data_IF_828839760718
#
_entry.id   IF_828839760718
#
_cell.length_a   1.000
_cell.length_b   1.000
_cell.length_c   1.000
_cell.angle_alpha   90.00
_cell.angle_beta   90.00
_cell.angle_gamma   90.00
#
_symmetry.space_group_name_H-M   'P 1'
#
loop_
_entity.id
_entity.type
_entity.pdbx_description
1 polymer ?
#
# COMPACT_ATOMS: atom_id res chain seq x y z
N UNK A 1 6.32 25.40 -14.15
CA UNK A 1 6.68 25.02 -12.50
C UNK A 1 7.44 23.69 -12.60
N UNK A 2 9.03 24.22 -12.08
CA UNK A 2 9.61 23.25 -12.17
C UNK A 2 9.03 21.93 -11.19
N UNK A 3 8.37 21.22 -11.35
CA UNK A 3 8.08 19.97 -10.33
C UNK A 3 9.16 19.72 -9.43
N UNK A 4 9.15 19.93 -8.23
CA UNK A 4 10.50 19.29 -7.39
C UNK A 4 9.86 17.78 -7.24
N UNK A 5 10.74 16.96 -7.94
CA UNK A 5 10.78 15.89 -7.55
C UNK A 5 11.21 14.89 -6.43
N UNK A 6 11.30 15.52 -6.01
CA UNK A 6 11.96 15.16 -4.21
C UNK A 6 10.25 14.74 -3.41
N UNK A 7 9.64 16.19 -3.32
CA UNK A 7 8.46 16.14 -2.61
C UNK A 7 7.74 15.26 -3.45
N UNK A 8 7.22 15.32 -4.93
CA UNK A 8 6.80 14.12 -5.16
C UNK A 8 6.72 13.06 -4.65
N UNK A 9 8.58 12.11 -4.80
CA UNK A 9 8.33 10.97 -4.62
C UNK A 9 8.18 10.94 -2.88
N UNK A 10 8.14 12.00 -1.73
CA UNK A 10 8.39 11.72 -0.80
C UNK A 10 7.08 11.16 -0.56
N UNK A 11 5.77 12.22 -0.82
CA UNK A 11 4.06 12.44 -0.65
C UNK A 11 3.99 10.88 -1.55
N UNK A 12 4.67 9.99 -2.27
CA UNK A 12 4.14 8.98 -3.14
C UNK A 12 4.81 7.89 -1.61
N UNK A 13 5.97 8.10 -1.06
CA UNK A 13 6.59 6.95 0.01
C UNK A 13 5.41 6.94 0.86
N UNK A 14 4.95 8.36 1.33
CA UNK A 14 4.10 8.40 2.39
C UNK A 14 2.14 7.86 2.17
N UNK A 15 2.59 7.82 1.01
CA UNK A 15 0.71 7.54 0.69
C UNK A 15 0.93 6.13 0.88
N UNK A 16 1.45 5.58 0.47
CA UNK A 16 2.10 3.89 0.31
C UNK A 16 2.04 3.49 1.74
N UNK A 17 2.80 4.17 2.40
CA UNK A 17 2.96 3.64 3.74
C UNK A 17 1.76 3.51 4.81
N UNK A 18 0.91 5.07 4.48
CA UNK A 18 -0.14 4.87 5.04
C UNK A 18 -1.09 4.09 4.68
N UNK A 19 -1.51 3.55 3.37
CA UNK A 19 -1.92 2.40 2.60
C UNK A 19 -1.91 1.25 3.72
N UNK A 20 -0.58 0.78 3.53
CA UNK A 20 0.04 -0.38 3.89
C UNK A 20 -0.71 -0.60 5.93
N UNK A 21 0.01 0.53 6.69
CA UNK A 21 -0.62 0.45 8.08
C UNK A 21 -2.19 0.59 7.76
N UNK A 22 -3.18 1.48 6.93
CA UNK A 22 -4.05 0.92 7.14
C UNK A 22 -4.57 -0.53 7.24
N UNK A 23 -4.03 -1.31 5.71
CA UNK A 23 -4.63 -2.68 5.84
C UNK A 23 -4.28 -3.68 7.00
N UNK A 24 -3.34 -2.90 7.42
CA UNK A 24 -2.51 -4.11 8.92
C UNK A 24 -3.16 -3.98 10.01
N UNK A 25 -3.71 -2.47 10.15
CA UNK A 25 -4.56 -2.38 11.68
C UNK A 25 -6.28 -2.98 10.93
N UNK A 26 -6.99 -2.67 9.66
CA UNK A 26 -7.96 -3.50 9.95
C UNK A 26 -7.82 -4.84 9.87
N UNK A 27 -6.77 -5.56 9.13
CA UNK A 27 -6.48 -6.83 9.66
C UNK A 27 -6.44 -7.44 10.97
N UNK A 28 -5.81 -6.40 12.21
CA UNK A 28 -5.70 -6.82 13.37
C UNK A 28 -6.89 -6.49 13.86
N UNK A 29 -7.89 -5.84 13.53
CA UNK A 29 -9.30 -5.62 14.35
C UNK A 29 -10.17 -7.42 13.37
N UNK A 30 -9.91 -7.28 12.23
CA UNK A 30 -10.75 -8.37 11.84
C UNK A 30 -9.87 -9.68 12.12
N UNK A 31 -8.80 -10.13 12.82
CA UNK A 31 -8.36 -11.68 13.79
C UNK A 31 -9.12 -11.62 14.88
N UNK A 32 -9.12 -10.34 15.92
CA UNK A 32 -9.80 -10.35 17.07
C UNK A 32 -11.26 -11.07 16.75
N UNK A 33 -11.94 -10.56 15.82
CA UNK A 33 -13.38 -10.42 15.45
C UNK A 33 -13.90 -11.41 14.70
N UNK A 34 -12.94 -12.28 14.37
CA UNK A 34 -12.61 -13.61 12.95
C UNK A 34 -13.60 -13.79 11.93
N UNK A 35 -13.74 -12.13 11.45
CA UNK A 35 -14.65 -12.16 10.64
C UNK A 35 -13.63 -12.13 9.07
N UNK A 36 -14.11 -13.82 8.68
CA UNK A 36 -13.62 -14.01 7.40
C UNK A 36 -14.29 -13.17 6.17
N UNK A 37 -15.14 -12.33 6.01
CA UNK A 37 -15.97 -11.55 5.17
C UNK A 37 -15.31 -10.10 4.90
N UNK A 38 -14.94 -9.93 6.10
CA UNK A 38 -13.86 -8.66 6.25
C UNK A 38 -12.43 -8.46 5.52
N UNK A 39 -12.11 -9.93 5.44
CA UNK A 39 -10.43 -9.52 5.08
C UNK A 39 -11.16 -9.66 3.76
N UNK A 40 -11.71 -10.70 3.07
CA UNK A 40 -11.98 -10.72 1.96
C UNK A 40 -12.48 -9.57 1.55
N UNK A 41 -13.13 -8.40 1.92
CA UNK A 41 -13.30 -6.79 1.47
C UNK A 41 -12.05 -5.95 1.31
N UNK A 42 -10.96 -6.01 2.61
CA UNK A 42 -10.33 -5.12 3.06
C UNK A 42 -8.88 -5.95 2.10
N UNK A 43 -8.55 -7.09 1.74
CA UNK A 43 -7.89 -7.66 0.63
C UNK A 43 -8.35 -7.48 -0.66
N UNK A 44 -9.42 -7.09 -0.71
CA UNK A 44 -10.05 -6.68 -2.55
C UNK A 44 -9.31 -5.17 -2.57
N UNK A 45 -10.47 -4.29 -1.70
CA UNK A 45 -9.71 -3.09 -1.33
C UNK A 45 -8.66 -2.65 -1.58
N UNK A 46 -7.51 -3.28 -0.74
CA UNK A 46 -6.32 -2.65 -0.33
C UNK A 46 -5.68 -3.39 -2.42
N UNK A 47 -5.82 -4.50 -2.90
CA UNK A 47 -5.84 -4.65 -4.05
C UNK A 47 -6.35 -3.83 -5.51
N UNK A 48 -7.44 -2.91 -5.10
CA UNK A 48 -8.32 -1.99 -5.65
C UNK A 48 -7.19 -0.24 -5.75
N UNK A 49 -7.17 -0.29 -4.48
CA UNK A 49 -6.54 1.06 -4.06
C UNK A 49 -4.78 1.06 -4.68
N UNK A 50 -4.27 -0.09 -4.31
CA UNK A 50 -3.01 0.02 -5.50
C UNK A 50 -2.52 -0.34 -6.68
N UNK A 51 -4.05 -0.55 -7.42
CA UNK A 51 -4.12 -0.85 -9.10
C UNK A 51 -4.23 0.70 -9.35
N UNK A 52 -5.49 1.37 -8.10
CA UNK A 52 -5.60 2.68 -8.80
C UNK A 52 -4.37 3.77 -8.59
N UNK A 53 -3.22 3.73 -7.43
CA UNK A 53 -2.13 4.48 -7.60
C UNK A 53 -1.40 4.22 -8.25
N UNK A 54 -1.21 2.98 -9.34
CA UNK A 54 0.03 2.84 -10.03
C UNK A 54 -0.87 3.44 -11.68
N UNK A 55 -2.12 3.38 -11.54
CA UNK A 55 -2.66 4.39 -12.83
C UNK A 55 -2.71 5.21 -12.71
N UNK A 56 -2.79 6.39 -11.33
CA UNK A 56 -2.55 7.39 -11.67
C UNK A 56 -0.51 7.66 -11.24
N UNK A 57 -0.23 7.04 -10.96
CA UNK A 57 1.48 7.29 -10.95
C UNK A 57 2.14 6.96 -12.91
N UNK A 58 1.28 6.47 -13.32
CA UNK A 58 1.46 6.22 -14.81
C UNK A 58 1.23 7.56 -15.90
N UNK A 59 0.19 8.34 -15.32
CA UNK A 59 -0.67 9.57 -16.10
C UNK A 59 0.74 10.45 -15.31
N UNK A 60 1.06 10.59 -14.22
CA UNK A 60 1.66 11.38 -14.12
C UNK A 60 3.50 11.44 -14.68
N UNK A 61 3.89 10.72 -15.79
CA UNK A 61 4.73 10.69 -15.73
C UNK A 61 6.07 9.69 -15.40
N UNK A 62 5.44 9.03 -13.97
CA UNK A 62 6.37 8.32 -13.03
C UNK A 62 6.77 6.85 -13.82
N UNK A 63 8.45 6.74 -13.89
CA UNK A 63 8.82 5.40 -14.54
C UNK A 63 8.53 4.09 -14.09
N UNK A 64 7.86 3.39 -14.48
CA UNK A 64 6.95 2.09 -14.66
C UNK A 64 8.23 0.96 -13.40
N UNK A 65 9.31 1.11 -13.51
CA UNK A 65 10.65 1.02 -12.30
C UNK A 65 10.27 1.19 -10.75
N UNK A 66 10.13 2.57 -10.81
CA UNK A 66 10.24 3.30 -9.90
C UNK A 66 8.46 2.35 -8.97
N UNK A 67 7.75 2.75 -9.83
CA UNK A 67 6.11 1.64 -9.40
C UNK A 67 6.45 0.30 -9.15
N UNK A 68 7.24 -0.24 -9.75
CA UNK A 68 7.79 -1.15 -8.64
C UNK A 68 8.68 -1.74 -8.17
N UNK A 69 9.58 -1.26 -7.59
CA UNK A 69 10.11 -0.99 -7.06
C UNK A 69 9.12 -0.68 -5.21
N UNK A 70 8.76 0.32 -5.75
CA UNK A 70 7.62 0.60 -4.68
C UNK A 70 6.48 -0.54 -4.08
N UNK A 71 5.69 -1.26 -5.22
CA UNK A 71 4.98 -2.39 -4.98
C UNK A 71 5.39 -3.42 -4.31
N UNK A 72 7.03 -3.82 -4.68
CA UNK A 72 7.57 -4.31 -4.07
C UNK A 72 7.86 -4.51 -2.71
N UNK A 73 8.58 -3.18 -2.52
CA UNK A 73 9.12 -3.05 -0.99
C UNK A 73 7.88 -3.05 0.12
N UNK A 74 6.71 -2.75 -0.77
CA UNK A 74 5.67 -2.28 0.20
C UNK A 74 4.70 -3.73 0.63
N UNK A 75 4.92 -4.80 -0.41
CA UNK A 75 4.49 -5.66 -0.14
C UNK A 75 5.27 -6.67 1.13
N UNK A 76 6.47 -6.50 0.61
CA UNK A 76 7.84 -6.67 1.54
C UNK A 76 7.52 -6.64 3.41
N UNK A 77 7.30 -5.39 3.08
CA UNK A 77 7.12 -4.69 4.31
C UNK A 77 5.50 -5.26 4.58
N UNK A 78 4.68 -5.22 4.31
CA UNK A 78 3.40 -5.61 4.60
C UNK A 78 3.85 -7.13 5.40
N UNK A 79 4.42 -7.75 4.72
CA UNK A 79 4.61 -9.45 5.17
C UNK A 79 5.32 -9.75 6.61
N UNK A 80 6.10 -8.48 6.38
CA UNK A 80 6.84 -8.43 7.73
C UNK A 80 6.39 -8.49 8.87
N UNK A 81 5.12 -6.75 8.75
CA UNK A 81 4.73 -6.58 9.76
C UNK A 81 3.62 -7.64 10.22
N UNK A 82 2.68 -8.13 8.88
CA UNK A 82 1.48 -9.52 9.25
C UNK A 82 2.65 -10.31 9.88
N UNK A 83 3.86 -10.98 9.98
CA UNK A 83 4.71 -11.88 10.40
C UNK A 83 4.47 -10.97 11.89
N UNK A 84 5.46 -10.23 12.36
CA UNK A 84 5.39 -9.46 13.37
C UNK A 84 4.15 -9.63 14.34
N UNK A 85 3.15 -9.40 13.67
CA UNK A 85 1.54 -8.59 14.43
C UNK A 85 1.33 -9.86 14.39
N UNK A 86 1.80 -11.74 14.17
CA UNK A 86 0.07 -12.50 14.36
C UNK A 86 1.01 -13.58 14.96
N UNK A 87 2.81 -13.57 14.96
CA UNK A 87 3.53 -14.98 15.72
C UNK A 87 4.56 -13.98 16.09
#
# INVERSE_FOLDING_TARGET
MKENKQALYFNMTLGTIGIILVAIAAMRYLIKENDNLGYAIILFGFILTVSYINYLEKRAGISKKLSWIRIIVSSILFLIFTYFLYF
#
